data_IF_915986971644
#
_entry.id   IF_915986971644
#
_cell.length_a   1.000
_cell.length_b   1.000
_cell.length_c   1.000
_cell.angle_alpha   90.00
_cell.angle_beta   90.00
_cell.angle_gamma   90.00
#
_symmetry.space_group_name_H-M   'P 1'
#
loop_
_entity.id
_entity.type
_entity.pdbx_description
1 polymer ?
#
# COMPACT_ATOMS: atom_id res chain seq x y z
N UNK A 1 6.81 -5.98 10.10
CA UNK A 1 7.90 -5.17 9.77
C UNK A 1 7.32 -3.93 8.61
N UNK A 2 8.57 -3.34 8.46
CA UNK A 2 8.56 -2.18 7.57
C UNK A 2 9.33 -2.56 6.56
N UNK A 3 9.39 -1.86 5.52
CA UNK A 3 10.15 -2.01 4.04
C UNK A 3 10.78 -3.30 3.56
N UNK A 4 11.02 -4.16 4.84
CA UNK A 4 11.78 -4.99 4.45
C UNK A 4 10.65 -6.32 5.45
N UNK A 5 11.08 -7.79 5.54
CA UNK A 5 10.94 -8.55 6.20
C UNK A 5 11.71 -9.14 7.28
N UNK A 6 11.15 -8.60 8.73
CA UNK A 6 11.87 -8.22 10.08
C UNK A 6 11.65 -9.60 10.74
N UNK A 7 11.42 -10.62 10.02
CA UNK A 7 11.39 -11.67 10.61
C UNK A 7 12.75 -12.36 12.07
N UNK A 8 13.85 -12.22 11.54
CA UNK A 8 15.29 -12.53 11.61
C UNK A 8 15.48 -11.70 12.91
N UNK A 9 15.03 -10.15 12.78
CA UNK A 9 15.24 -9.60 14.29
C UNK A 9 14.39 -9.72 15.46
N UNK A 10 13.12 -10.22 15.39
CA UNK A 10 11.95 -10.43 15.99
C UNK A 10 10.60 -11.60 15.56
N UNK A 11 10.47 -12.67 15.54
CA UNK A 11 9.71 -13.54 14.82
C UNK A 11 8.59 -13.24 15.46
N UNK A 12 8.38 -12.98 17.14
CA UNK A 12 7.11 -12.92 17.38
C UNK A 12 7.08 -11.42 18.43
N UNK A 13 6.31 -10.72 18.71
CA UNK A 13 4.67 -10.89 18.16
C UNK A 13 4.61 -10.22 16.27
N UNK A 14 5.48 -10.41 15.47
CA UNK A 14 5.12 -9.94 14.40
C UNK A 14 4.17 -10.74 13.20
N UNK A 15 3.57 -9.80 12.89
CA UNK A 15 2.58 -10.80 12.28
C UNK A 15 2.53 -10.96 10.87
N UNK A 16 3.09 -9.69 9.70
CA UNK A 16 4.08 -9.93 7.97
C UNK A 16 4.64 -8.69 8.26
N UNK A 17 5.04 -7.79 7.08
CA UNK A 17 5.99 -6.98 6.68
C UNK A 17 5.24 -6.72 5.70
N UNK A 18 5.06 -5.06 5.29
CA UNK A 18 5.01 -4.80 4.01
C UNK A 18 6.65 -4.50 3.86
N UNK A 19 6.70 -4.79 2.26
CA UNK A 19 8.47 -5.26 1.84
C UNK A 19 8.33 -4.35 0.84
N UNK A 20 9.22 -3.27 0.18
CA UNK A 20 9.47 -2.39 -0.17
C UNK A 20 10.31 -2.55 -1.73
N UNK A 21 9.88 -3.88 -2.33
CA UNK A 21 10.69 -4.12 -3.57
C UNK A 21 10.97 -3.43 -4.89
N UNK A 22 12.04 -2.55 -4.61
CA UNK A 22 12.37 -1.83 -5.85
C UNK A 22 13.40 -2.73 -6.83
N UNK A 23 13.75 -4.03 -6.32
CA UNK A 23 14.85 -4.26 -7.54
C UNK A 23 13.79 -4.11 -9.06
N UNK A 24 12.78 -5.10 -9.10
CA UNK A 24 12.00 -4.72 -10.70
C UNK A 24 12.63 -3.41 -11.03
N UNK A 25 11.93 -2.23 -10.61
CA UNK A 25 12.21 -0.84 -11.41
C UNK A 25 13.29 -0.23 -11.13
N UNK A 26 14.04 -0.86 -10.43
CA UNK A 26 15.62 -0.24 -10.80
C UNK A 26 16.67 -0.72 -12.28
N UNK A 27 16.44 -2.42 -12.36
CA UNK A 27 16.40 -3.01 -13.27
C UNK A 27 16.12 -2.25 -14.80
N UNK A 28 14.54 -2.06 -14.65
CA UNK A 28 14.16 -1.61 -16.08
C UNK A 28 14.22 0.18 -15.99
N UNK A 29 14.86 0.86 -14.71
CA UNK A 29 15.53 2.14 -15.38
C UNK A 29 16.82 2.13 -16.10
N UNK A 30 17.77 1.43 -15.00
CA UNK A 30 18.79 1.33 -15.68
C UNK A 30 18.93 0.54 -17.07
N UNK A 31 18.10 0.10 -17.52
CA UNK A 31 18.11 -1.04 -18.86
C UNK A 31 17.65 0.40 -19.66
N UNK A 32 16.58 0.98 -19.37
CA UNK A 32 15.76 2.49 -20.10
C UNK A 32 16.92 3.19 -20.59
N UNK A 33 18.31 3.43 -19.14
CA UNK A 33 19.42 4.57 -19.51
C UNK A 33 20.28 3.58 -20.76
N UNK A 34 21.06 2.67 -20.73
CA UNK A 34 21.88 1.69 -20.92
C UNK A 34 21.09 1.83 -22.96
N UNK A 35 19.88 1.44 -23.06
CA UNK A 35 19.46 1.33 -24.39
C UNK A 35 18.90 3.38 -24.99
N UNK A 36 19.14 3.59 -24.27
CA UNK A 36 18.81 5.49 -24.33
C UNK A 36 17.30 5.91 -24.82
N UNK A 37 16.78 4.88 -24.08
CA UNK A 37 15.28 5.22 -24.12
C UNK A 37 14.47 5.90 -22.59
N UNK A 38 15.55 6.20 -22.11
CA UNK A 38 15.54 6.71 -20.41
C UNK A 38 14.57 8.09 -20.80
N UNK A 39 13.81 8.45 -19.98
CA UNK A 39 12.92 9.79 -20.04
C UNK A 39 11.99 9.99 -18.47
N UNK A 40 11.90 11.18 -18.42
CA UNK A 40 11.63 11.91 -17.08
C UNK A 40 10.19 11.09 -17.08
N UNK A 41 9.57 10.63 -15.73
CA UNK A 41 8.61 9.92 -15.49
C UNK A 41 8.33 9.81 -13.79
N UNK A 42 7.08 10.52 -13.43
CA UNK A 42 5.98 10.10 -12.35
C UNK A 42 5.80 8.55 -12.36
N UNK A 43 6.17 8.00 -11.13
CA UNK A 43 5.95 6.29 -11.11
C UNK A 43 5.22 6.15 -9.60
N UNK A 44 4.50 5.43 -9.61
CA UNK A 44 3.63 5.01 -8.26
C UNK A 44 3.24 3.35 -8.27
N UNK A 45 4.32 2.60 -8.07
CA UNK A 45 4.07 0.74 -8.49
C UNK A 45 3.28 0.52 -6.87
N UNK A 46 2.13 -0.70 -7.01
CA UNK A 46 1.34 -0.80 -5.70
C UNK A 46 2.11 -2.13 -5.51
N UNK A 47 1.25 -3.59 -5.32
CA UNK A 47 1.35 -4.47 -5.13
C UNK A 47 1.19 -5.27 -6.39
N UNK A 48 0.09 -5.02 -7.56
CA UNK A 48 -0.05 -5.34 -8.54
C UNK A 48 1.10 -5.00 -9.62
N UNK A 49 2.31 -4.33 -9.51
CA UNK A 49 3.01 -4.01 -10.10
C UNK A 49 3.98 -4.67 -9.45
N UNK A 50 4.59 -4.99 -8.17
CA UNK A 50 5.39 -5.44 -7.97
C UNK A 50 6.11 -5.01 -6.58
N UNK A 51 6.07 -3.31 -7.15
CA UNK A 51 6.86 -2.75 -5.69
C UNK A 51 6.64 -2.47 -4.52
N UNK A 52 5.19 -2.73 -4.04
CA UNK A 52 5.16 -3.18 -3.03
C UNK A 52 4.83 -5.17 -2.31
N UNK A 53 5.27 -5.44 -1.60
CA UNK A 53 4.90 -7.13 -1.15
C UNK A 53 4.58 -7.31 0.05
N UNK A 54 3.85 -8.12 0.39
CA UNK A 54 3.26 -8.33 1.61
C UNK A 54 4.27 -9.92 1.93
N UNK A 55 4.71 -9.82 3.53
CA UNK A 55 5.65 -10.61 3.34
C UNK A 55 4.91 -11.45 4.02
N UNK A 56 5.55 -12.89 4.46
CA UNK A 56 4.88 -14.03 5.17
C UNK A 56 3.87 -13.28 5.93
N UNK A 57 2.47 -13.95 5.81
CA UNK A 57 1.75 -13.59 7.35
C UNK A 57 1.90 -15.14 8.40
N UNK A 58 2.11 -14.82 9.54
CA UNK A 58 2.76 -15.46 10.59
C UNK A 58 1.56 -16.68 10.76
N UNK A 59 2.10 -18.03 11.35
CA UNK A 59 1.07 -18.81 11.86
C UNK A 59 0.58 -18.25 13.15
N UNK A 60 0.76 -17.45 13.60
CA UNK A 60 0.01 -16.23 14.90
C UNK A 60 -1.13 -15.94 14.25
N UNK A 61 -1.34 -15.79 13.28
CA UNK A 61 -2.53 -15.08 12.61
C UNK A 61 -3.55 -16.18 12.56
N UNK A 62 -5.12 -16.80 12.75
CA UNK A 62 -5.98 -17.87 12.13
C UNK A 62 -6.21 -17.87 11.07
N UNK A 63 -5.89 -18.60 10.56
CA UNK A 63 -6.20 -19.20 9.23
C UNK A 63 -7.01 -18.74 8.10
N UNK A 64 -8.13 -18.44 9.02
CA UNK A 64 -9.37 -17.67 8.30
C UNK A 64 -8.43 -16.30 8.08
N UNK A 65 -8.23 -15.34 8.93
CA UNK A 65 -7.56 -14.12 8.77
C UNK A 65 -6.41 -14.12 8.07
N UNK A 66 -5.84 -14.90 7.83
CA UNK A 66 -4.70 -15.28 6.29
C UNK A 66 -5.68 -14.97 4.79
N UNK A 67 -6.56 -16.03 5.30
CA UNK A 67 -7.09 -16.06 3.95
C UNK A 67 -7.78 -15.29 3.77
N UNK A 68 -8.43 -13.98 4.56
CA UNK A 68 -8.80 -12.92 4.14
C UNK A 68 -7.80 -12.09 3.64
N UNK A 69 -6.96 -11.79 4.25
CA UNK A 69 -5.86 -11.51 4.29
C UNK A 69 -5.02 -11.27 2.58
N UNK A 70 -5.14 -12.35 2.29
CA UNK A 70 -4.37 -13.01 0.74
C UNK A 70 -5.34 -12.59 -0.15
N UNK A 71 -6.69 -12.67 -0.04
CA UNK A 71 -7.71 -12.68 -1.12
C UNK A 71 -7.73 -11.34 -0.74
N UNK A 72 -7.87 -9.87 0.10
CA UNK A 72 -7.62 -8.88 0.31
C UNK A 72 -6.70 -8.34 -0.47
N UNK A 73 -5.50 -9.16 -0.27
CA UNK A 73 -3.87 -8.86 -1.68
C UNK A 73 -4.00 -8.53 -2.43
N UNK A 74 -5.06 -10.06 -2.96
CA UNK A 74 -5.50 -10.43 -4.48
C UNK A 74 -5.74 -8.97 -5.38
N UNK A 75 -7.43 -8.90 -4.31
CA UNK A 75 -8.31 -7.83 -5.02
C UNK A 75 -7.57 -6.16 -4.80
N UNK A 76 -6.29 -5.93 -4.04
CA UNK A 76 -5.75 -4.76 -4.10
C UNK A 76 -4.72 -4.92 -5.47
N UNK A 77 -3.81 -6.15 -6.03
CA UNK A 77 -3.24 -6.54 -6.89
C UNK A 77 -3.61 -6.21 -8.34
N UNK A 78 -4.82 -7.27 -8.23
CA UNK A 78 -5.80 -6.91 -9.76
C UNK A 78 -6.47 -5.93 -9.83
N UNK A 79 -6.78 -4.33 -8.95
CA UNK A 79 -7.39 -3.45 -9.16
C UNK A 79 -9.18 -3.69 -8.76
N UNK A 80 -9.49 -4.34 -8.25
CA UNK A 80 -10.97 -4.88 -8.02
C UNK A 80 -11.19 -4.53 -6.38
N UNK A 81 -9.96 -4.14 -5.85
CA UNK A 81 -10.17 -3.41 -4.34
C UNK A 81 -9.72 -2.08 -4.16
N UNK A 82 -9.91 -1.05 -4.15
CA UNK A 82 -9.06 0.48 -4.11
C UNK A 82 -8.74 0.61 -2.38
N UNK A 83 -7.98 0.73 -1.95
CA UNK A 83 -8.21 1.23 0.08
C UNK A 83 -9.08 2.59 -0.05
N UNK A 84 -8.79 3.69 -0.89
CA UNK A 84 -9.89 4.92 -0.83
C UNK A 84 -10.83 4.92 -1.28
N UNK A 85 -11.90 4.13 -1.48
CA UNK A 85 -13.02 3.76 -2.32
C UNK A 85 -14.22 4.33 -1.03
N UNK A 86 -15.02 5.22 -1.39
CA UNK A 86 -16.05 5.65 -0.31
C UNK A 86 -17.02 4.35 -0.18
N UNK A 87 -18.21 4.98 1.00
CA UNK A 87 -18.52 5.97 1.59
C UNK A 87 -17.13 6.41 2.44
N UNK A 88 -16.18 7.56 2.55
CA UNK A 88 -15.14 7.69 3.87
C UNK A 88 -15.47 8.95 4.25
N UNK A 89 -15.56 9.44 5.33
CA UNK A 89 -15.37 10.53 6.42
C UNK A 89 -14.10 11.27 6.53
N UNK A 90 -14.28 12.14 7.37
CA UNK A 90 -12.46 12.95 7.65
C UNK A 90 -12.87 12.22 9.05
N UNK A 91 -11.55 12.56 9.73
CA UNK A 91 -11.26 12.53 11.02
C UNK A 91 -12.87 13.86 12.14
N UNK A 92 -13.06 14.83 11.41
CA UNK A 92 -13.89 15.61 11.94
C UNK A 92 -15.47 15.68 11.63
N UNK A 93 -15.75 14.01 10.78
CA UNK A 93 -17.09 13.47 10.36
C UNK A 93 -17.58 14.38 8.78
N UNK A 94 -17.00 15.41 8.85
CA UNK A 94 -17.25 16.00 7.03
C UNK A 94 -16.81 14.57 5.91
N UNK A 95 -18.15 14.53 5.10
CA UNK A 95 -17.92 13.60 4.04
C UNK A 95 -16.17 14.17 3.34
N UNK A 96 -15.54 12.94 3.00
CA UNK A 96 -14.66 13.03 1.93
C UNK A 96 -14.77 12.31 0.54
N UNK A 97 -15.09 10.99 0.44
CA UNK A 97 -15.79 10.33 -0.84
C UNK A 97 -17.03 10.12 -0.51
N UNK A 98 -17.60 10.22 -1.38
CA UNK A 98 -19.03 9.60 -1.99
C UNK A 98 -18.61 7.49 -2.01
N UNK A 99 -20.54 7.18 -2.00
CA UNK A 99 -20.19 5.89 -2.00
C UNK A 99 -19.91 5.67 -3.34
N UNK A 100 -18.67 4.55 -3.78
CA UNK A 100 -17.89 4.25 -4.79
C UNK A 100 -17.40 5.22 -5.63
N UNK A 101 -16.64 6.04 -4.78
CA UNK A 101 -16.69 7.13 -5.07
C UNK A 101 -14.52 6.20 -4.89
N UNK A 102 -14.37 6.02 -6.06
CA UNK A 102 -12.37 6.06 -5.29
C UNK A 102 -11.43 7.31 -5.33
N UNK A 103 -10.92 7.62 -4.14
CA UNK A 103 -9.50 8.49 -4.63
C UNK A 103 -8.93 9.03 -6.11
N UNK A 104 -8.36 9.97 -6.07
CA UNK A 104 -7.52 10.00 -7.53
C UNK A 104 -6.03 10.07 -7.21
N UNK A 105 -4.89 9.52 -7.15
CA UNK A 105 -3.43 9.84 -7.00
C UNK A 105 -3.33 11.14 -6.75
N UNK A 106 -3.91 12.28 -7.25
CA UNK A 106 -3.56 13.58 -7.04
C UNK A 106 -4.09 13.85 -5.34
N UNK A 107 -4.96 13.56 -5.05
CA UNK A 107 -5.92 13.52 -3.46
C UNK A 107 -5.28 13.10 -2.98
N UNK A 108 -3.93 12.10 -3.16
CA UNK A 108 -3.97 11.06 -2.26
C UNK A 108 -1.93 11.32 -2.26
N UNK A 109 -1.48 11.90 -3.10
CA UNK A 109 -0.12 13.14 -2.80
C UNK A 109 -0.24 14.06 -2.31
N UNK A 110 -1.75 14.59 -1.78
CA UNK A 110 -2.27 16.30 -1.34
C UNK A 110 -2.28 15.54 -0.46
N UNK A 111 -2.71 14.52 0.46
CA UNK A 111 -3.98 14.06 1.61
C UNK A 111 -2.93 14.53 2.86
N UNK A 112 -3.81 15.67 3.45
CA UNK A 112 -2.96 16.11 4.82
C UNK A 112 -4.46 16.10 5.66
N UNK A 113 -5.15 14.95 6.10
CA UNK A 113 -6.31 14.90 7.00
C UNK A 113 -6.21 13.53 7.44
N UNK A 114 -6.75 12.95 8.21
CA UNK A 114 -6.96 12.27 8.52
C UNK A 114 -8.59 11.56 8.32
N UNK A 115 -9.02 10.33 8.05
CA UNK A 115 -10.09 10.00 8.25
C UNK A 115 -10.99 9.49 9.59
N UNK A 116 -12.15 9.34 9.41
CA UNK A 116 -13.20 8.84 10.94
C UNK A 116 -12.12 7.72 11.71
N UNK A 117 -12.43 7.99 12.93
CA UNK A 117 -11.69 6.55 13.93
C UNK A 117 -10.24 6.93 14.17
N UNK A 118 -9.64 7.64 13.59
CA UNK A 118 -8.38 8.60 14.09
C UNK A 118 -8.45 9.42 14.87
N UNK A 119 -7.79 9.24 16.49
CA UNK A 119 -7.64 10.83 17.03
C UNK A 119 -6.43 11.51 17.18
N UNK A 120 -5.29 10.86 16.34
CA UNK A 120 -4.43 11.74 16.44
C UNK A 120 -4.41 13.23 15.44
N UNK A 121 -3.49 14.27 16.28
CA UNK A 121 -3.55 15.50 15.25
C UNK A 121 -2.00 15.78 14.30
N UNK A 122 -2.86 15.87 13.45
CA UNK A 122 -1.90 16.46 12.23
C UNK A 122 -0.65 17.60 12.45
N UNK A 123 0.96 17.60 12.96
CA UNK A 123 1.29 18.47 13.19
C UNK A 123 1.50 19.85 12.25
N UNK A 124 1.85 21.35 13.00
CA UNK A 124 1.94 22.19 12.58
C UNK A 124 2.71 23.04 11.70
#
# INVERSE_FOLDING_TARGET
GQASDMEAFKPTPRISSIIDNWAPYYIERVQAAIDGTWTSTHTWGGIGDGEVAIGEITEAVPAEVKAEAEALQASIADGSYHPFTGPINKQDGTPWLAEGQVATDEELVSMNFYVEGISGEIPS
#
